data_IF_830335153924
#
_entry.id   IF_830335153924
#
_cell.length_a   1.000
_cell.length_b   1.000
_cell.length_c   1.000
_cell.angle_alpha   90.00
_cell.angle_beta   90.00
_cell.angle_gamma   90.00
#
_symmetry.space_group_name_H-M   'P 1'
#
loop_
_entity.id
_entity.type
_entity.pdbx_description
1 polymer ?
#
# COMPACT_ATOMS: atom_id res chain seq x y z
N UNK A 1 -0.83 0.27 -14.81
CA UNK A 1 -1.25 0.31 -13.51
C UNK A 1 -2.96 0.78 -14.06
N UNK A 2 -4.05 0.57 -13.02
CA UNK A 2 -5.30 1.08 -13.05
C UNK A 2 -5.60 1.94 -12.19
N UNK A 3 -6.33 2.99 -12.22
CA UNK A 3 -6.71 4.26 -11.30
C UNK A 3 -8.01 3.73 -11.34
N UNK A 4 -8.48 3.74 -9.74
CA UNK A 4 -10.04 3.76 -9.57
C UNK A 4 -10.35 4.71 -8.99
N UNK A 5 -11.48 5.48 -8.93
CA UNK A 5 -11.87 6.66 -7.86
C UNK A 5 -12.13 6.09 -6.63
N UNK A 6 -11.82 6.56 -5.63
CA UNK A 6 -12.28 5.96 -4.49
C UNK A 6 -13.67 6.79 -3.81
N UNK A 7 -14.60 5.57 -3.71
CA UNK A 7 -15.88 6.16 -3.53
C UNK A 7 -16.13 7.02 -1.97
N UNK A 8 -16.75 7.13 -1.83
CA UNK A 8 -17.23 8.56 -0.48
C UNK A 8 -17.08 7.57 0.63
N UNK A 9 -17.57 6.48 0.45
CA UNK A 9 -18.46 5.54 1.45
C UNK A 9 -17.45 4.83 2.01
N UNK A 10 -16.36 4.50 0.84
CA UNK A 10 -15.08 3.60 1.12
C UNK A 10 -13.88 4.44 2.02
N UNK A 11 -14.08 5.61 1.87
CA UNK A 11 -12.85 6.88 2.54
C UNK A 11 -13.66 7.10 3.78
N UNK A 12 -14.91 6.80 4.14
CA UNK A 12 -15.83 6.96 5.51
C UNK A 12 -15.20 5.48 6.52
N UNK A 13 -15.07 4.47 5.48
CA UNK A 13 -15.04 3.06 6.18
C UNK A 13 -13.07 2.92 6.93
N UNK A 14 -12.62 3.57 5.73
CA UNK A 14 -11.00 3.59 5.91
C UNK A 14 -10.62 4.42 7.32
N UNK A 15 -11.38 5.48 7.65
CA UNK A 15 -11.27 6.88 8.42
C UNK A 15 -11.76 5.72 9.41
N UNK A 16 -13.06 5.27 9.61
CA UNK A 16 -14.01 4.35 11.18
C UNK A 16 -12.65 3.76 11.72
N UNK A 17 -12.57 4.26 12.68
CA UNK A 17 -11.79 3.21 13.69
C UNK A 17 -12.53 1.72 14.82
N UNK A 18 -13.38 1.50 13.62
CA UNK A 18 -14.18 -0.11 13.75
C UNK A 18 -12.59 -0.88 13.28
N UNK A 19 -12.66 -2.18 14.25
CA UNK A 19 -12.24 -3.25 13.59
C UNK A 19 -12.62 -3.95 12.29
N UNK A 20 -11.59 -3.89 11.48
CA UNK A 20 -11.72 -4.74 10.21
C UNK A 20 -12.36 -6.08 10.31
N UNK A 21 -13.28 -6.28 9.97
CA UNK A 21 -14.20 -7.76 9.77
C UNK A 21 -13.58 -8.39 8.32
N UNK A 22 -12.68 -8.75 8.55
CA UNK A 22 -12.61 -10.21 7.52
C UNK A 22 -13.04 -11.59 7.80
N UNK A 23 -14.38 -11.30 6.53
CA UNK A 23 -15.33 -12.58 6.33
C UNK A 23 -14.11 -13.52 6.16
N UNK A 24 -13.94 -13.97 7.56
CA UNK A 24 -12.97 -15.77 7.37
C UNK A 24 -12.38 -16.02 6.06
N UNK A 25 -11.83 -16.40 5.10
CA UNK A 25 -11.32 -16.77 4.17
C UNK A 25 -11.35 -18.86 4.68
N UNK A 26 -12.40 -19.63 3.89
CA UNK A 26 -12.57 -20.66 3.97
C UNK A 26 -11.74 -21.57 4.25
N UNK A 27 -10.90 -21.48 5.14
CA UNK A 27 -9.88 -23.06 5.49
C UNK A 27 -10.37 -24.13 4.75
N UNK A 28 -9.99 -25.14 3.95
CA UNK A 28 -10.38 -26.08 4.12
C UNK A 28 -10.27 -27.40 5.04
N UNK A 29 -11.08 -28.16 5.27
CA UNK A 29 -11.21 -28.84 6.69
C UNK A 29 -9.63 -30.14 6.76
N UNK A 30 -9.07 -29.70 8.00
CA UNK A 30 -8.17 -30.22 8.67
C UNK A 30 -8.61 -31.52 9.42
N UNK A 31 -8.81 -32.45 8.67
CA UNK A 31 -8.68 -33.39 9.39
C UNK A 31 -7.26 -33.93 10.06
N UNK A 32 -7.79 -34.52 11.49
CA UNK A 32 -7.00 -35.30 12.03
C UNK A 32 -7.09 -35.42 13.80
N UNK A 33 -7.79 -35.80 14.33
CA UNK A 33 -7.35 -37.43 14.44
C UNK A 33 -7.13 -37.27 16.08
N UNK A 34 -7.88 -38.00 17.24
CA UNK A 34 -8.07 -37.88 18.82
C UNK A 34 -6.69 -38.79 18.96
N UNK A 35 -6.22 -38.13 20.68
CA UNK A 35 -5.67 -38.82 21.73
C UNK A 35 -5.15 -37.42 22.28
N UNK A 36 -4.65 -37.48 23.87
CA UNK A 36 -5.51 -36.88 24.68
C UNK A 36 -3.91 -36.45 25.36
N UNK A 37 -3.59 -34.79 25.86
CA UNK A 37 -2.84 -34.99 26.98
C UNK A 37 -3.05 -33.73 27.29
N UNK A 38 -2.96 -33.12 28.42
CA UNK A 38 -4.11 -32.34 29.33
C UNK A 38 -3.28 -30.08 28.90
N UNK A 39 -3.54 -30.10 28.86
CA UNK A 39 -3.01 -28.45 28.22
C UNK A 39 -4.45 -27.49 28.71
N UNK A 40 -4.73 -26.63 30.18
CA UNK A 40 -5.95 -26.06 29.96
C UNK A 40 -6.26 -25.22 28.32
N UNK A 41 -7.30 -25.62 28.48
CA UNK A 41 -7.94 -25.07 26.86
C UNK A 41 -8.46 -23.49 27.82
N UNK A 42 -8.18 -22.74 27.60
CA UNK A 42 -8.99 -20.57 27.35
C UNK A 42 -10.34 -20.80 27.18
N UNK A 43 -10.64 -21.87 27.66
CA UNK A 43 -12.47 -21.40 27.24
C UNK A 43 -12.84 -20.02 27.29
N UNK A 44 -12.65 -19.39 26.39
CA UNK A 44 -12.76 -17.96 25.96
C UNK A 44 -14.44 -18.32 26.06
N UNK A 45 -15.26 -17.30 27.17
CA UNK A 45 -16.50 -17.41 27.53
C UNK A 45 -17.02 -16.31 26.61
N UNK A 46 -17.89 -17.27 25.42
CA UNK A 46 -18.21 -16.69 24.61
C UNK A 46 -19.76 -16.01 25.23
N UNK A 47 -19.21 -14.51 25.44
CA UNK A 47 -20.28 -13.34 25.91
C UNK A 47 -21.32 -13.83 24.67
N UNK A 48 -22.44 -13.60 25.01
CA UNK A 48 -23.49 -13.93 24.21
C UNK A 48 -24.58 -12.25 24.20
N UNK A 49 -23.05 -11.42 23.83
CA UNK A 49 -23.70 -10.07 23.12
C UNK A 49 -22.52 -9.65 21.75
N UNK A 50 -21.88 -10.96 21.50
CA UNK A 50 -21.14 -10.85 19.76
C UNK A 50 -22.20 -10.47 19.21
N UNK A 51 -22.87 -8.80 18.87
CA UNK A 51 -23.31 -8.57 17.47
C UNK A 51 -22.28 -8.84 16.33
N UNK A 52 -22.72 -9.68 15.70
CA UNK A 52 -21.91 -10.17 14.61
C UNK A 52 -21.74 -9.18 13.71
N UNK A 53 -20.59 -8.19 13.47
CA UNK A 53 -20.47 -6.65 13.11
C UNK A 53 -20.09 -7.62 11.77
N UNK A 54 -21.06 -7.25 10.74
CA UNK A 54 -21.26 -7.25 9.50
C UNK A 54 -20.12 -6.36 8.80
N UNK A 55 -19.65 -6.91 8.37
CA UNK A 55 -17.92 -6.13 7.68
C UNK A 55 -19.75 -5.16 6.73
N UNK A 56 -19.00 -3.86 6.18
CA UNK A 56 -19.61 -2.72 5.29
C UNK A 56 -19.03 -3.98 3.77
N UNK A 57 -20.27 -4.27 3.57
CA UNK A 57 -19.76 -4.31 1.81
C UNK A 57 -19.87 -3.13 0.77
N UNK A 58 -18.78 -3.42 -0.31
CA UNK A 58 -18.78 -2.58 -0.99
C UNK A 58 -18.75 -3.10 -2.60
N UNK A 59 -20.26 -3.71 -3.09
CA UNK A 59 -20.15 -5.11 -3.92
C UNK A 59 -19.93 -4.50 -5.51
N UNK A 60 -19.97 -3.34 -6.01
CA UNK A 60 -19.63 -2.30 -7.04
C UNK A 60 -18.31 -2.51 -7.30
N UNK A 61 -17.92 -1.63 -6.40
CA UNK A 61 -16.38 -0.95 -5.68
C UNK A 61 -15.41 -2.27 -5.80
N UNK A 62 -15.57 -3.80 -4.96
CA UNK A 62 -15.01 -4.70 -4.90
C UNK A 62 -14.85 -5.53 -6.09
N UNK A 63 -15.70 -5.45 -7.23
CA UNK A 63 -16.36 -6.05 -8.34
C UNK A 63 -15.45 -5.20 -9.31
N UNK A 64 -15.19 -3.88 -9.44
CA UNK A 64 -13.99 -3.08 -10.00
C UNK A 64 -12.80 -3.47 -9.59
N UNK A 65 -12.49 -3.22 -8.19
CA UNK A 65 -11.01 -3.98 -7.66
C UNK A 65 -10.86 -4.86 -8.03
N UNK A 66 -12.00 -6.09 -8.07
CA UNK A 66 -11.17 -7.47 -8.63
C UNK A 66 -11.06 -7.68 -10.01
N UNK A 67 -11.55 -6.93 -11.00
CA UNK A 67 -11.37 -6.53 -12.21
C UNK A 67 -10.15 -5.98 -12.44
N UNK A 68 -9.67 -5.04 -11.83
CA UNK A 68 -8.27 -4.20 -12.28
C UNK A 68 -7.48 -5.04 -11.75
N UNK A 69 -7.46 -5.90 -10.80
CA UNK A 69 -6.76 -6.92 -10.06
C UNK A 69 -6.69 -8.06 -11.03
N UNK A 70 -7.25 -8.50 -11.75
CA UNK A 70 -7.41 -9.67 -12.82
C UNK A 70 -6.69 -8.79 -14.13
N UNK A 71 -6.90 -8.29 -14.53
CA UNK A 71 -6.46 -7.45 -15.29
C UNK A 71 -4.82 -7.14 -15.27
N UNK A 72 -4.30 -6.72 -14.21
CA UNK A 72 -3.16 -6.79 -13.60
C UNK A 72 -2.48 -8.33 -12.95
N UNK A 73 -3.00 -9.06 -13.52
CA UNK A 73 -1.88 -10.49 -13.54
C UNK A 73 -2.41 -11.06 -12.14
N UNK A 74 -3.22 -10.38 -11.40
CA UNK A 74 -3.87 -11.34 -9.69
C UNK A 74 -3.63 -11.30 -8.93
N UNK A 75 -2.48 -10.22 -8.84
CA UNK A 75 -1.80 -9.66 -7.81
C UNK A 75 -0.99 -7.87 -8.09
N UNK A 76 -1.73 -7.32 -7.37
CA UNK A 76 -0.92 -6.11 -7.13
C UNK A 76 -0.31 -5.28 -5.90
N UNK A 77 -0.18 -4.30 -6.03
CA UNK A 77 0.55 -3.25 -5.41
C UNK A 77 -0.65 -1.75 -5.14
N UNK A 78 -1.16 -1.76 -3.93
CA UNK A 78 -1.65 -0.69 -3.56
C UNK A 78 -1.29 0.40 -3.12
N UNK A 79 -1.90 1.54 -4.16
CA UNK A 79 -1.68 3.13 -3.27
C UNK A 79 -2.93 4.05 -3.12
N UNK A 80 -2.49 5.18 -2.63
CA UNK A 80 -3.46 6.29 -2.56
C UNK A 80 -2.78 6.98 -3.75
N UNK A 81 -3.48 8.43 -3.88
CA UNK A 81 -2.48 9.05 -4.58
C UNK A 81 -0.89 9.65 -4.36
N UNK A 82 -0.52 9.58 -3.23
CA UNK A 82 0.47 9.78 -3.17
C UNK A 82 1.56 8.69 -2.04
N UNK A 83 0.88 8.57 -0.70
CA UNK A 83 1.29 7.23 -0.27
C UNK A 83 1.29 6.07 -0.56
N UNK A 84 1.78 4.53 -0.30
CA UNK A 84 1.93 3.88 -0.23
C UNK A 84 2.16 3.15 1.22
N UNK A 85 1.10 2.20 1.68
CA UNK A 85 0.66 1.82 3.25
C UNK A 85 2.32 0.91 3.31
N UNK A 86 3.68 1.15 3.11
CA UNK A 86 4.24 0.59 3.49
C UNK A 86 4.82 0.45 4.64
N UNK A 87 4.26 0.99 5.64
CA UNK A 87 4.58 1.13 7.22
C UNK A 87 3.49 -0.30 7.54
N UNK A 88 2.53 0.13 7.11
CA UNK A 88 1.70 -1.33 7.40
C UNK A 88 2.14 -2.72 6.90
N UNK A 89 2.94 -3.14 6.05
CA UNK A 89 3.63 -4.15 5.78
C UNK A 89 3.63 -5.54 7.13
N UNK A 90 3.87 -5.27 8.03
CA UNK A 90 3.64 -6.12 9.51
C UNK A 90 2.03 -6.38 9.43
N UNK A 91 1.21 -6.05 9.26
CA UNK A 91 -0.07 -6.54 9.50
C UNK A 91 -0.73 -7.50 8.58
N UNK A 92 0.21 -7.33 7.17
CA UNK A 92 -0.25 -8.80 6.29
C UNK A 92 0.76 -10.55 6.84
N UNK A 93 -0.59 -11.09 6.56
CA UNK A 93 -0.44 -12.31 7.11
C UNK A 93 0.77 -12.75 6.61
N UNK A 94 1.68 -12.55 5.48
CA UNK A 94 3.22 -12.78 4.95
C UNK A 94 4.49 -11.62 4.58
N UNK A 95 4.29 -10.59 5.59
CA UNK A 95 4.48 -9.59 5.34
C UNK A 95 4.85 -8.98 4.28
N UNK A 96 3.71 -8.89 3.52
CA UNK A 96 4.07 -8.10 2.19
C UNK A 96 2.84 -7.26 1.39
N UNK A 97 3.24 -6.06 0.55
CA UNK A 97 2.49 -5.12 0.51
C UNK A 97 1.81 -6.18 -1.07
N UNK A 98 1.46 -6.96 -1.20
CA UNK A 98 1.10 -7.94 -2.02
C UNK A 98 -0.54 -8.20 -1.94
N UNK A 99 -1.07 -7.79 -2.41
CA UNK A 99 -2.59 -8.04 -2.64
C UNK A 99 -3.29 -8.52 -3.15
N UNK A 100 -4.40 -9.79 -3.33
CA UNK A 100 -5.54 -10.58 -4.25
C UNK A 100 -6.82 -10.07 -4.03
N UNK A 101 -7.14 -9.27 -2.83
CA UNK A 101 -8.79 -8.96 -3.12
C UNK A 101 -8.82 -7.52 -2.36
N UNK A 102 -9.74 -6.98 -2.34
CA UNK A 102 -10.05 -6.17 -1.75
C UNK A 102 -9.98 -5.71 -0.15
N UNK A 103 -10.21 -7.21 0.70
CA UNK A 103 -10.20 -6.94 1.75
C UNK A 103 -8.48 -7.04 2.29
N UNK A 104 -7.68 -7.20 1.31
CA UNK A 104 -6.25 -7.71 1.55
C UNK A 104 -5.51 -5.74 1.67
N UNK A 105 -6.48 -4.97 0.68
CA UNK A 105 -6.44 -3.69 0.67
C UNK A 105 -6.68 -2.86 1.57
N UNK A 106 -7.65 -3.25 1.76
CA UNK A 106 -8.35 -2.67 3.11
C UNK A 106 -7.70 -2.99 4.41
N UNK A 107 -7.33 -4.16 4.66
CA UNK A 107 -6.41 -4.63 6.15
C UNK A 107 -4.84 -3.74 5.75
N UNK A 108 -4.22 -3.05 4.99
CA UNK A 108 -3.04 -2.93 4.67
C UNK A 108 -3.15 -1.06 4.94
N UNK A 109 -4.88 -0.19 4.20
CA UNK A 109 -5.08 0.96 4.37
C UNK A 109 -5.28 1.15 5.52
N UNK A 110 -6.29 0.47 6.35
CA UNK A 110 -6.77 0.73 7.47
C UNK A 110 -5.29 0.83 8.55
N UNK A 111 -4.31 0.22 8.65
CA UNK A 111 -3.14 -0.08 9.58
C UNK A 111 -1.96 0.82 8.87
N UNK A 112 -2.31 1.85 8.50
CA UNK A 112 -1.15 2.80 7.83
C UNK A 112 -1.29 4.08 8.24
N UNK A 113 -0.37 4.27 8.88
CA UNK A 113 -0.61 5.77 9.10
C UNK A 113 -0.28 6.81 8.00
N UNK A 114 0.45 6.07 6.84
CA UNK A 114 0.64 6.95 5.85
C UNK A 114 -0.42 7.15 4.75
N UNK A 115 -1.58 6.13 4.82
CA UNK A 115 -3.18 6.53 4.11
C UNK A 115 -3.61 7.21 4.94
N UNK A 116 -3.71 7.14 6.31
CA UNK A 116 -4.21 8.03 6.77
C UNK A 116 -4.35 9.08 6.88
N UNK A 117 -3.19 9.87 6.86
CA UNK A 117 -2.45 10.96 6.75
C UNK A 117 -2.72 12.15 5.72
N UNK A 118 -2.54 10.73 3.96
CA UNK A 118 -2.98 10.85 2.80
C UNK A 118 -4.66 11.84 2.97
N UNK A 119 -5.45 10.72 4.18
CA UNK A 119 -6.85 11.27 3.71
C UNK A 119 -7.44 12.46 5.06
N UNK A 120 -6.38 12.20 5.79
CA UNK A 120 -6.91 13.51 6.76
C UNK A 120 -6.03 14.84 6.75
N UNK A 121 -4.67 14.82 6.21
CA UNK A 121 -3.85 15.85 6.61
C UNK A 121 -2.72 16.39 5.00
N UNK A 122 -3.77 16.00 3.94
CA UNK A 122 -2.57 15.99 3.01
C UNK A 122 -1.83 17.51 2.82
N UNK A 123 -2.61 18.79 3.04
CA UNK A 123 -2.01 19.63 2.96
C UNK A 123 -1.44 20.62 4.05
N UNK A 124 -1.20 19.97 5.23
CA UNK A 124 -0.75 20.30 6.42
C UNK A 124 0.74 21.08 6.64
N UNK A 125 1.07 20.66 5.69
CA UNK A 125 2.87 21.73 5.27
C UNK A 125 2.71 22.64 4.26
N UNK A 126 1.16 22.87 3.39
CA UNK A 126 1.38 24.07 2.39
C UNK A 126 0.93 24.86 3.45
N UNK A 127 1.99 26.15 2.94
CA UNK A 127 1.91 27.35 3.72
C UNK A 127 1.78 28.71 2.59
N UNK A 128 0.98 28.21 1.46
CA UNK A 128 0.38 29.21 0.69
C UNK A 128 -1.10 29.47 0.83
N UNK A 129 -1.39 30.77 0.76
CA UNK A 129 -2.73 31.45 1.35
C UNK A 129 -3.83 31.12 0.48
N UNK A 130 -3.82 30.02 -0.36
CA UNK A 130 -4.95 29.61 -0.99
C UNK A 130 -5.79 28.02 -0.15
N UNK A 131 -7.13 28.50 -0.34
CA UNK A 131 -7.93 27.30 0.39
C UNK A 131 -7.40 25.85 -0.35
N UNK A 132 -7.51 25.19 0.49
CA UNK A 132 -7.36 23.61 0.10
C UNK A 132 -8.24 22.98 -0.72
N UNK A 133 -7.48 22.65 -1.72
CA UNK A 133 -8.49 21.99 -3.02
C UNK A 133 -9.45 21.16 -2.84
N UNK A 134 -10.59 20.94 -3.50
CA UNK A 134 -11.22 19.81 -3.24
C UNK A 134 -10.51 18.61 -4.21
N UNK A 135 -10.07 17.29 -3.21
CA UNK A 135 -9.64 16.68 -3.64
C UNK A 135 -10.44 15.23 -3.97
N UNK A 136 -10.65 14.85 -5.01
CA UNK A 136 -10.72 13.21 -5.86
C UNK A 136 -9.50 12.06 -5.08
N UNK A 137 -9.87 11.51 -4.04
CA UNK A 137 -9.04 10.39 -3.69
C UNK A 137 -9.10 9.00 -4.98
N UNK A 138 -7.86 8.45 -5.21
CA UNK A 138 -7.65 7.38 -6.14
C UNK A 138 -7.43 6.16 -5.40
N UNK A 139 -7.88 5.33 -5.57
CA UNK A 139 -6.77 3.48 -5.48
C UNK A 139 -6.47 3.49 -7.02
N UNK A 140 -4.85 3.63 -6.60
CA UNK A 140 -3.78 3.09 -7.93
C UNK A 140 -3.72 1.76 -7.30
N UNK A 141 -4.07 0.92 -8.32
CA UNK A 141 -3.30 -0.41 -8.76
C UNK A 141 -2.51 -0.42 -9.46
N UNK A 142 -1.44 -0.66 -9.05
CA UNK A 142 -0.16 -1.57 -9.71
C UNK A 142 0.34 -3.07 -9.84
N UNK A 143 0.45 -3.18 -11.08
CA UNK A 143 1.02 -4.86 -11.15
C UNK A 143 2.11 -5.07 -10.15
N UNK A 144 1.70 -6.23 -9.50
CA UNK A 144 2.81 -6.75 -8.50
C UNK A 144 4.15 -7.34 -9.47
N UNK A 145 4.97 -6.65 -8.26
CA UNK A 145 6.52 -7.53 -9.34
C UNK A 145 7.42 -7.35 -8.05
N UNK A 146 8.28 -8.53 -8.01
CA UNK A 146 9.32 -8.83 -6.70
C UNK A 146 10.71 -7.55 -7.45
N UNK A 147 10.69 -6.58 -6.48
CA UNK A 147 11.30 -5.36 -6.61
C UNK A 147 12.74 -5.80 -5.30
N UNK A 148 13.86 -6.26 -6.13
CA UNK A 148 15.28 -6.10 -5.29
C UNK A 148 15.75 -4.83 -4.33
N UNK A 149 15.23 -4.77 -2.82
CA UNK A 149 15.25 -3.47 -2.05
C UNK A 149 16.69 -2.59 -1.94
N UNK A 150 17.90 -3.49 -2.79
CA UNK A 150 18.81 -2.68 -3.36
C UNK A 150 19.27 -2.14 -4.46
N UNK A 151 18.25 -2.27 -5.31
CA UNK A 151 18.38 -1.46 -6.83
C UNK A 151 17.44 -0.86 -6.55
N UNK A 152 16.68 -0.11 -5.58
CA UNK A 152 16.20 1.01 -4.93
C UNK A 152 16.45 2.33 -5.03
N UNK A 153 16.72 3.15 -6.12
CA UNK A 153 17.33 4.70 -5.79
C UNK A 153 16.41 5.73 -5.61
N UNK A 154 16.64 7.08 -4.45
CA UNK A 154 15.83 7.89 -4.92
C UNK A 154 16.85 9.21 -5.63
N UNK A 155 16.48 9.95 -6.55
CA UNK A 155 16.72 10.74 -7.23
C UNK A 155 16.46 12.42 -7.00
N UNK A 156 16.89 13.38 -6.41
CA UNK A 156 16.97 14.43 -6.27
C UNK A 156 17.08 15.94 -7.25
N UNK A 157 15.72 16.33 -7.88
CA UNK A 157 15.62 16.87 -9.07
C UNK A 157 15.49 18.51 -8.62
N UNK A 158 16.27 19.44 -9.06
CA UNK A 158 15.93 21.02 -9.05
C UNK A 158 15.83 21.49 -10.21
N UNK A 159 15.20 22.92 -10.70
CA UNK A 159 15.78 23.54 -11.80
C UNK A 159 15.85 22.34 -13.22
N UNK A 160 15.18 21.30 -13.28
CA UNK A 160 15.34 20.68 -14.46
C UNK A 160 16.93 19.57 -14.02
N UNK A 161 17.71 19.53 -13.40
CA UNK A 161 18.61 19.42 -13.03
C UNK A 161 19.09 17.95 -11.82
N UNK A 162 19.60 17.37 -11.93
CA UNK A 162 19.65 15.76 -11.47
C UNK A 162 20.63 16.01 -10.64
N UNK A 163 20.48 16.12 -9.40
CA UNK A 163 21.17 17.01 -8.31
C UNK A 163 21.94 15.71 -7.37
N UNK A 164 21.49 14.70 -7.05
CA UNK A 164 21.55 13.36 -6.18
C UNK A 164 21.03 12.38 -6.39
N UNK A 165 21.58 11.74 -5.99
CA UNK A 165 20.86 9.56 -6.00
C UNK A 165 21.54 9.46 -4.71
N UNK A 166 21.03 8.65 -4.20
CA UNK A 166 20.46 7.90 -2.65
C UNK A 166 20.46 6.68 -2.68
N UNK A 167 20.85 5.78 -1.98
CA UNK A 167 20.05 4.06 -2.06
C UNK A 167 18.07 4.37 -1.12
N UNK A 168 17.34 3.93 -1.78
CA UNK A 168 16.30 3.86 -0.93
C UNK A 168 16.01 3.73 0.31
N UNK A 169 16.45 2.24 0.59
CA UNK A 169 16.33 1.68 2.03
C UNK A 169 17.82 1.91 2.51
N UNK A 170 17.96 2.78 3.27
CA UNK A 170 19.13 3.56 4.07
C UNK A 170 19.39 2.33 5.56
N UNK A 171 18.78 1.45 5.60
CA UNK A 171 18.96 0.46 6.81
C UNK A 171 20.01 -0.70 6.19
N UNK A 172 20.17 -0.75 5.08
CA UNK A 172 21.65 -2.59 4.97
C UNK A 172 22.12 -1.43 4.14
N UNK A 173 23.52 -1.91 4.60
CA UNK A 173 24.33 -1.94 3.25
C UNK A 173 24.73 -3.25 2.30
N UNK A 174 24.22 -2.79 0.70
CA UNK A 174 24.57 -3.42 -0.13
C UNK A 174 26.25 -3.27 -1.04
N UNK A 175 26.71 -4.64 -1.27
CA UNK A 175 28.15 -4.35 -1.78
C UNK A 175 28.35 -4.22 -3.21
N UNK A 176 26.79 -4.78 -3.94
CA UNK A 176 27.11 -4.59 -5.06
C UNK A 176 27.21 -3.41 -5.35
N UNK A 177 25.89 -2.31 -4.80
CA UNK A 177 25.83 -0.61 -4.92
C UNK A 177 26.79 -0.24 -5.14
N UNK A 178 28.44 -0.42 -4.46
CA UNK A 178 29.64 0.26 -4.60
C UNK A 178 30.47 -0.43 -6.00
N UNK A 179 30.29 -1.36 -6.19
CA UNK A 179 31.05 -1.82 -7.35
C UNK A 179 30.25 -1.67 -8.62
N UNK A 180 29.06 -1.46 -8.57
CA UNK A 180 28.38 -0.91 -9.95
C UNK A 180 28.09 0.47 -9.99
N UNK A 181 28.74 1.26 -9.03
CA UNK A 181 28.41 2.96 -9.03
C UNK A 181 28.43 3.68 -10.05
N UNK A 182 29.28 3.22 -11.10
CA UNK A 182 29.23 4.15 -12.60
C UNK A 182 28.17 3.85 -13.21
N UNK A 183 27.28 2.24 -13.60
CA UNK A 183 26.44 1.73 -13.73
C UNK A 183 25.28 2.23 -13.65
N UNK A 184 25.17 2.33 -12.11
CA UNK A 184 24.03 3.00 -11.91
C UNK A 184 23.45 4.64 -11.88
N UNK A 185 24.76 4.95 -11.82
CA UNK A 185 25.04 6.56 -12.13
C UNK A 185 24.47 6.95 -13.31
N UNK A 186 25.11 5.99 -14.18
CA UNK A 186 24.61 6.57 -15.65
C UNK A 186 23.42 6.51 -16.21
N UNK A 187 23.15 4.83 -15.64
CA UNK A 187 21.13 4.57 -15.95
C UNK A 187 20.19 5.35 -15.42
N UNK A 188 20.73 6.13 -14.43
CA UNK A 188 20.06 6.61 -13.72
C UNK A 188 19.63 8.26 -14.17
N UNK A 189 20.95 8.59 -14.58
CA UNK A 189 21.43 10.02 -15.49
C UNK A 189 20.51 9.72 -17.08
N UNK A 190 20.32 8.69 -17.95
CA UNK A 190 20.14 8.16 -18.81
C UNK A 190 18.28 8.07 -18.66
N UNK A 191 18.07 7.70 -17.55
CA UNK A 191 16.74 7.92 -17.52
C UNK A 191 15.94 8.95 -17.49
N UNK A 192 16.74 10.01 -16.94
CA UNK A 192 16.44 11.23 -15.66
C UNK A 192 16.53 12.14 -17.53
N UNK A 193 17.30 12.14 -18.47
CA UNK A 193 17.62 13.07 -19.28
C UNK A 193 16.19 12.62 -20.63
N UNK A 194 15.87 11.45 -20.58
CA UNK A 194 15.16 10.90 -21.41
C UNK A 194 13.89 11.10 -21.07
N UNK A 195 12.94 10.25 -19.39
CA UNK A 195 11.69 10.52 -19.53
C UNK A 195 11.14 11.26 -18.46
N UNK A 196 12.30 12.57 -17.74
CA UNK A 196 11.74 13.50 -16.45
C UNK A 196 12.07 14.74 -16.71
N UNK A 197 13.25 14.78 -17.27
CA UNK A 197 13.62 16.33 -18.11
C UNK A 197 13.07 17.03 -18.88
N UNK A 198 12.56 17.98 -18.20
CA UNK A 198 11.34 19.05 -19.38
C UNK A 198 9.90 18.48 -19.39
N UNK A 199 9.78 17.29 -18.51
CA UNK A 199 8.58 16.97 -19.25
C UNK A 199 7.37 16.81 -18.27
N UNK A 200 8.19 17.84 -16.64
CA UNK A 200 7.18 17.37 -15.43
C UNK A 200 6.98 18.74 -15.51
N UNK A 201 6.20 19.42 -15.10
CA UNK A 201 5.90 20.93 -14.32
C UNK A 201 6.69 21.13 -12.80
N UNK A 202 7.63 21.46 -12.63
CA UNK A 202 8.47 22.13 -11.52
C UNK A 202 8.20 23.78 -11.80
N UNK A 203 7.20 24.31 -10.97
CA UNK A 203 7.57 25.13 -10.48
C UNK A 203 8.23 25.41 -9.23
N UNK A 204 9.29 26.90 -9.21
CA UNK A 204 10.72 26.66 -8.58
C UNK A 204 10.72 25.88 -6.95
#
# INVERSE_FOLDING_TARGET
>A
SVILPLPENVKEYLLDDGTLVVSGREDPPSHTQEECDDAEEIQWSDDENTTTLKAPEFPEFTAEVQEAISSLGGSVFPKLNWSAPRDAYWIAMNSSLKCKALSDIFLLFKSSDFITRDLTQPFIHCTDDSPDPSLNYELVLRKWCELIPGAEFRCFVKENKLLGISQRDYTQYYDHISKQHEEICRSIQEFFKKHIQYKFLDED
#
